data_IF_893763853701
#
_entry.id   IF_893763853701
#
_cell.length_a   1.000
_cell.length_b   1.000
_cell.length_c   1.000
_cell.angle_alpha   90.00
_cell.angle_beta   90.00
_cell.angle_gamma   90.00
#
_symmetry.space_group_name_H-M   'P 1'
#
loop_
_entity.id
_entity.type
_entity.pdbx_description
1 polymer ?
#
# COMPACT_ATOMS: atom_id res chain seq x y z
N UNK A 1 10.27 15.28 13.55
CA UNK A 1 11.01 14.46 14.07
C UNK A 1 11.65 13.84 12.62
N UNK A 2 12.86 14.07 12.28
CA UNK A 2 13.42 13.26 11.12
C UNK A 2 13.28 11.59 10.88
N UNK A 3 13.21 11.07 9.94
CA UNK A 3 13.35 9.82 9.56
C UNK A 3 14.11 9.57 8.47
N UNK A 4 15.03 8.43 8.19
CA UNK A 4 15.60 7.99 7.14
C UNK A 4 15.12 6.28 7.26
N UNK A 5 14.75 6.54 6.30
CA UNK A 5 14.39 5.09 5.38
C UNK A 5 15.84 4.93 4.29
N UNK A 6 16.23 3.37 5.09
CA UNK A 6 17.02 2.70 3.47
C UNK A 6 16.82 1.31 3.46
N UNK A 7 16.80 1.04 2.14
CA UNK A 7 16.90 -0.47 1.88
C UNK A 7 17.84 -0.95 1.68
N UNK A 8 18.85 -2.46 1.87
CA UNK A 8 20.23 -2.72 1.62
C UNK A 8 20.43 -2.97 0.20
N UNK A 9 19.21 -3.10 -0.66
CA UNK A 9 19.47 -3.85 -1.99
C UNK A 9 19.24 -2.29 -2.94
N UNK A 10 19.43 -0.99 -2.08
CA UNK A 10 18.69 0.16 -2.84
C UNK A 10 19.08 1.58 -1.95
N UNK A 11 20.28 1.34 -1.97
CA UNK A 11 20.87 2.50 -0.54
C UNK A 11 21.59 4.10 -1.02
N UNK A 12 21.64 3.89 -2.91
CA UNK A 12 21.50 5.10 -3.56
C UNK A 12 19.77 5.64 -3.52
N UNK A 13 18.86 5.29 -2.43
CA UNK A 13 17.61 5.66 -2.90
C UNK A 13 17.14 6.24 -1.83
N UNK A 14 17.82 6.14 -0.89
CA UNK A 14 17.73 6.34 0.88
C UNK A 14 16.45 7.41 0.58
N UNK A 15 15.63 7.12 1.61
CA UNK A 15 14.27 8.88 2.31
C UNK A 15 14.20 8.93 3.61
N UNK A 16 14.60 10.46 3.19
CA UNK A 16 14.59 11.44 4.45
C UNK A 16 13.30 12.21 4.46
N UNK A 17 12.60 11.66 5.87
CA UNK A 17 10.98 11.99 6.02
C UNK A 17 10.75 13.28 7.02
N UNK A 18 10.26 14.22 6.94
CA UNK A 18 9.92 14.96 7.95
C UNK A 18 7.97 15.33 8.24
N UNK A 19 7.68 14.84 9.57
CA UNK A 19 6.53 14.51 9.41
C UNK A 19 5.85 13.98 8.06
N UNK A 20 4.89 14.73 7.42
CA UNK A 20 4.07 14.27 5.97
C UNK A 20 5.25 13.83 5.00
N UNK A 21 6.09 14.94 4.85
CA UNK A 21 7.08 15.28 3.36
C UNK A 21 8.20 14.23 3.75
N UNK A 22 8.62 14.65 1.98
CA UNK A 22 10.22 14.06 1.98
C UNK A 22 10.65 15.10 2.40
N UNK A 23 11.81 15.35 2.91
CA UNK A 23 12.96 16.15 2.77
C UNK A 23 13.85 16.32 1.75
N UNK A 24 14.34 14.71 1.50
CA UNK A 24 15.37 14.50 0.88
C UNK A 24 15.33 13.08 0.31
N UNK A 25 15.53 12.98 -0.71
CA UNK A 25 15.68 11.34 -1.56
C UNK A 25 17.13 11.33 -2.51
N UNK A 26 17.91 10.27 -1.94
CA UNK A 26 19.46 10.16 -2.01
C UNK A 26 20.45 9.19 -1.65
N UNK A 27 21.45 8.95 -2.03
CA UNK A 27 22.49 7.95 -1.32
C UNK A 27 22.40 7.99 0.46
N UNK A 28 22.47 6.75 1.39
CA UNK A 28 22.70 7.00 2.46
C UNK A 28 23.20 7.61 3.23
N UNK A 29 24.59 7.28 2.92
CA UNK A 29 25.65 7.78 3.46
C UNK A 29 25.68 9.24 3.37
N UNK A 30 25.18 9.91 2.24
CA UNK A 30 25.34 10.99 2.53
C UNK A 30 24.09 11.83 3.00
N UNK A 31 22.86 11.69 2.93
CA UNK A 31 21.71 12.06 4.00
C UNK A 31 22.22 11.59 5.09
N UNK A 32 22.64 10.08 5.70
CA UNK A 32 23.47 10.01 7.03
C UNK A 32 24.35 11.48 7.54
N UNK A 33 25.33 11.66 7.05
CA UNK A 33 25.91 12.58 7.21
C UNK A 33 25.53 13.75 7.61
N UNK A 34 24.68 14.22 6.45
CA UNK A 34 23.54 15.59 6.65
C UNK A 34 23.13 15.78 7.57
N UNK A 35 22.44 14.46 8.59
CA UNK A 35 21.37 14.61 9.05
C UNK A 35 21.57 13.23 10.44
N UNK A 36 22.93 13.79 11.14
CA UNK A 36 23.14 12.78 11.96
C UNK A 36 22.30 12.15 12.92
N UNK A 37 21.49 13.12 13.11
CA UNK A 37 20.66 12.98 14.49
C UNK A 37 18.96 12.25 14.00
N UNK A 38 18.87 11.81 12.39
CA UNK A 38 17.47 11.36 12.60
C UNK A 38 17.55 10.11 12.78
N UNK A 39 16.42 9.50 12.94
CA UNK A 39 16.03 8.12 13.60
C UNK A 39 16.38 7.16 11.71
N UNK A 40 17.14 6.34 12.18
CA UNK A 40 17.46 4.81 11.04
C UNK A 40 16.33 4.26 11.16
N UNK A 41 15.75 3.76 9.94
CA UNK A 41 15.49 2.57 9.88
C UNK A 41 15.62 1.77 8.37
N UNK A 42 16.29 0.56 9.10
CA UNK A 42 16.92 -0.17 7.31
C UNK A 42 15.73 -0.68 7.38
N UNK A 43 16.10 -1.61 5.86
CA UNK A 43 14.97 -2.51 5.75
C UNK A 43 16.19 -3.70 4.91
N UNK A 44 15.61 -4.54 4.55
CA UNK A 44 15.52 -5.64 3.38
C UNK A 44 15.13 -5.27 1.99
N UNK A 45 15.73 -5.86 1.14
CA UNK A 45 15.20 -5.67 -0.39
C UNK A 45 15.50 -4.13 -1.00
N UNK A 46 14.32 -3.86 -1.39
CA UNK A 46 14.20 -2.25 -2.68
C UNK A 46 13.58 -1.20 -1.94
N UNK A 47 13.60 -0.09 -2.04
CA UNK A 47 12.55 0.88 -2.02
C UNK A 47 12.20 1.37 -3.10
N UNK A 48 10.73 1.67 -3.03
CA UNK A 48 10.32 2.30 -3.92
C UNK A 48 8.95 3.54 -3.71
N UNK A 49 9.23 4.18 -4.48
CA UNK A 49 7.40 5.01 -4.85
C UNK A 49 6.59 3.97 -4.37
N UNK A 50 5.43 4.64 -3.84
CA UNK A 50 4.72 3.39 -3.22
C UNK A 50 3.30 3.13 -4.86
N UNK A 51 2.40 2.01 -4.13
CA UNK A 51 1.62 1.37 -5.58
C UNK A 51 0.40 2.21 -5.34
N UNK A 52 -0.03 2.30 -6.50
CA UNK A 52 -1.70 2.84 -7.00
C UNK A 52 -2.15 1.87 -7.60
N UNK A 53 -3.25 0.88 -6.88
CA UNK A 53 -4.29 -0.05 -6.99
C UNK A 53 -5.17 0.91 -7.48
N UNK A 54 -5.71 -0.14 -8.56
CA UNK A 54 -6.95 0.76 -10.05
C UNK A 54 -8.18 0.12 -9.63
N UNK A 55 -7.83 -0.81 -8.78
CA UNK A 55 -9.66 -1.75 -8.56
C UNK A 55 -10.20 -1.44 -7.43
N UNK A 56 -9.94 -0.62 -6.75
CA UNK A 56 -10.36 0.14 -5.62
C UNK A 56 -11.77 -0.16 -5.37
N UNK A 57 -13.14 0.03 -6.71
CA UNK A 57 -14.30 -0.75 -6.02
C UNK A 57 -14.31 -1.89 -5.98
N UNK A 58 -14.02 -2.58 -6.86
CA UNK A 58 -13.99 -3.97 -6.76
C UNK A 58 -13.37 -5.08 -5.60
N UNK A 59 -12.13 -4.34 -5.24
CA UNK A 59 -11.41 -4.49 -4.21
C UNK A 59 -12.04 -4.46 -2.71
N UNK A 60 -12.76 -3.23 -2.43
CA UNK A 60 -12.94 -2.70 -1.06
C UNK A 60 -14.78 -2.49 -1.38
N UNK A 61 -15.61 -2.42 -2.40
CA UNK A 61 -17.30 -2.75 -2.35
C UNK A 61 -17.69 -3.92 -3.02
N UNK A 62 -17.27 -4.21 -3.55
CA UNK A 62 -17.61 -5.74 -4.47
C UNK A 62 -16.97 -7.36 -3.99
N UNK A 63 -15.59 -6.92 -3.04
CA UNK A 63 -15.25 -8.30 -2.30
C UNK A 63 -15.34 -8.26 -0.30
N UNK A 64 -16.16 -9.49 -0.53
CA UNK A 64 -15.91 -9.64 1.56
C UNK A 64 -14.67 -9.91 1.51
N UNK A 65 -13.76 -9.52 2.66
CA UNK A 65 -12.93 -9.65 3.15
C UNK A 65 -13.12 -10.39 4.32
N UNK A 66 -12.82 -11.48 4.68
CA UNK A 66 -13.40 -12.37 6.00
C UNK A 66 -13.01 -11.73 6.97
N UNK A 67 -13.25 -11.88 8.42
CA UNK A 67 -12.63 -11.77 9.59
C UNK A 67 -12.28 -12.84 10.45
N UNK A 68 -11.10 -12.74 11.15
CA UNK A 68 -10.44 -13.45 11.49
C UNK A 68 -10.78 -14.76 12.32
N UNK A 69 -12.10 -13.96 12.65
CA UNK A 69 -13.19 -15.21 13.61
C UNK A 69 -13.84 -15.70 12.90
N UNK A 70 -14.47 -15.81 11.75
CA UNK A 70 -14.95 -16.25 10.71
C UNK A 70 -14.29 -17.04 9.62
N UNK A 71 -12.93 -17.39 9.72
CA UNK A 71 -12.32 -18.25 8.91
C UNK A 71 -12.61 -19.93 9.07
N UNK A 72 -13.30 -20.47 9.74
CA UNK A 72 -14.06 -21.73 9.91
C UNK A 72 -15.27 -22.02 8.40
N UNK A 73 -15.72 -20.65 8.36
CA UNK A 73 -17.14 -20.66 7.52
C UNK A 73 -16.55 -20.20 6.41
N UNK A 74 -15.68 -18.95 6.51
CA UNK A 74 -15.55 -18.10 5.53
C UNK A 74 -14.35 -18.37 4.65
N UNK A 75 -13.47 -18.56 5.64
CA UNK A 75 -12.06 -19.36 5.05
C UNK A 75 -11.68 -17.93 4.56
N UNK A 76 -9.96 -17.77 4.82
CA UNK A 76 -8.94 -16.38 5.47
C UNK A 76 -8.76 -15.71 3.64
N UNK A 77 -9.24 -16.27 2.79
CA UNK A 77 -9.08 -15.69 1.42
C UNK A 77 -10.49 -14.64 0.93
N UNK A 78 -10.14 -13.69 0.63
CA UNK A 78 -11.20 -12.49 -0.17
C UNK A 78 -12.13 -13.02 -1.17
N UNK A 79 -13.20 -13.34 -0.55
CA UNK A 79 -14.53 -13.71 -1.41
C UNK A 79 -15.07 -12.63 -2.43
N UNK A 80 -15.21 -13.19 -3.62
CA UNK A 80 -15.77 -11.74 -5.01
C UNK A 80 -16.63 -12.78 -5.23
N UNK A 81 -17.68 -11.98 -6.12
CA UNK A 81 -18.89 -12.51 -6.97
C UNK A 81 -19.78 -12.75 -6.76
N UNK A 82 -20.48 -13.54 -6.74
CA UNK A 82 -22.25 -13.82 -6.02
C UNK A 82 -21.98 -13.95 -4.79
N UNK A 83 -21.12 -14.98 -4.76
CA UNK A 83 -20.92 -14.98 -2.87
C UNK A 83 -20.96 -13.84 -1.93
N UNK A 84 -19.92 -12.87 -2.43
CA UNK A 84 -19.88 -11.54 -2.12
C UNK A 84 -20.99 -10.53 -1.87
N UNK A 85 -22.00 -10.64 -3.36
CA UNK A 85 -23.13 -10.16 -3.33
C UNK A 85 -24.01 -10.66 -2.30
N UNK A 86 -24.41 -12.22 -2.05
CA UNK A 86 -25.09 -12.77 -1.54
C UNK A 86 -25.02 -12.13 0.18
N UNK A 87 -23.42 -12.67 0.86
CA UNK A 87 -22.94 -11.85 2.14
C UNK A 87 -23.58 -10.57 2.25
N UNK A 88 -23.02 -9.80 1.16
CA UNK A 88 -23.51 -7.99 1.76
C UNK A 88 -24.98 -7.80 1.45
N UNK A 89 -26.07 -8.84 1.09
CA UNK A 89 -27.35 -8.36 0.82
C UNK A 89 -27.98 -8.93 2.37
N UNK A 90 -27.60 -10.16 2.85
CA UNK A 90 -27.67 -10.45 4.04
C UNK A 90 -27.28 -10.00 4.94
N UNK A 91 -26.24 -9.45 5.35
CA UNK A 91 -26.17 -7.98 5.97
C UNK A 91 -25.04 -7.11 5.32
N UNK A 92 -25.79 -5.78 5.18
CA UNK A 92 -25.02 -5.05 4.35
C UNK A 92 -24.07 -3.65 5.38
N UNK A 93 -24.24 -4.28 6.57
CA UNK A 93 -23.21 -3.57 7.86
C UNK A 93 -21.87 -4.21 7.69
N UNK A 94 -21.78 -5.19 7.09
CA UNK A 94 -20.59 -5.67 7.24
C UNK A 94 -20.05 -5.12 6.05
N UNK A 95 -20.31 -4.31 5.35
CA UNK A 95 -19.30 -3.74 4.00
C UNK A 95 -18.48 -2.63 4.49
N UNK A 96 -18.45 -1.84 5.62
CA UNK A 96 -17.31 -0.98 6.75
C UNK A 96 -16.19 -2.27 6.71
N UNK A 97 -16.48 -3.22 7.70
CA UNK A 97 -15.42 -3.65 8.80
C UNK A 97 -14.85 -4.55 7.31
N UNK A 98 -15.34 -5.04 6.40
CA UNK A 98 -14.62 -5.72 5.11
C UNK A 98 -14.02 -4.72 4.24
N UNK A 99 -14.37 -3.74 4.35
CA UNK A 99 -13.49 -2.47 3.30
C UNK A 99 -12.05 -2.20 4.53
N UNK A 100 -12.53 -1.97 5.50
CA UNK A 100 -10.94 -1.82 6.38
C UNK A 100 -10.05 -2.87 6.82
N UNK A 101 -10.81 -4.35 6.24
CA UNK A 101 -9.67 -5.22 6.02
C UNK A 101 -9.14 -5.34 4.59
N UNK A 102 -9.64 -5.14 3.82
CA UNK A 102 -8.86 -5.10 2.31
C UNK A 102 -8.23 -3.77 2.18
N UNK A 103 -8.35 -2.81 3.16
CA UNK A 103 -7.42 -1.87 3.38
C UNK A 103 -6.36 -1.79 3.55
N UNK A 104 -6.37 -2.95 4.70
CA UNK A 104 -4.70 -3.60 5.78
C UNK A 104 -4.47 -4.38 4.51
N UNK A 105 -5.20 -5.45 3.99
CA UNK A 105 -4.31 -6.23 2.79
C UNK A 105 -3.70 -5.71 1.66
N UNK A 106 -3.78 -3.94 1.53
CA UNK A 106 -3.58 -3.58 0.38
C UNK A 106 -2.57 -2.60 0.39
N UNK A 107 -2.39 -2.15 2.06
CA UNK A 107 -1.37 -1.47 3.02
C UNK A 107 -0.25 -2.65 2.87
N UNK A 108 -0.73 -4.00 3.23
CA UNK A 108 0.48 -5.32 3.22
C UNK A 108 0.79 -5.33 1.96
N UNK A 109 1.09 -4.83 0.68
CA UNK A 109 1.22 -4.91 -0.22
C UNK A 109 1.90 -3.63 -1.17
N UNK A 110 2.03 -2.83 -0.47
CA UNK A 110 2.31 -1.06 -1.21
C UNK A 110 1.81 -0.35 -1.45
N UNK A 111 0.51 -0.44 -1.14
CA UNK A 111 -0.44 0.41 -1.74
C UNK A 111 -0.40 1.38 -0.82
N UNK A 112 -0.31 2.52 -1.51
CA UNK A 112 -0.54 3.72 -0.93
C UNK A 112 -1.61 4.93 -1.34
N UNK A 113 -2.25 4.51 -2.79
CA UNK A 113 -3.10 5.26 -3.32
C UNK A 113 -4.09 3.91 -4.01
N UNK A 114 -5.46 4.09 -4.24
CA UNK A 114 -6.70 3.72 -5.18
C UNK A 114 -7.06 4.46 -5.53
N UNK A 115 -7.43 3.74 -6.97
CA UNK A 115 -8.24 4.84 -7.89
C UNK A 115 -9.79 3.81 -8.31
N UNK A 116 -10.47 4.73 -9.11
CA UNK A 116 -11.93 3.97 -9.49
C UNK A 116 -12.45 4.59 -8.02
N UNK A 117 -13.77 5.04 -8.97
CA UNK A 117 -15.32 6.00 -7.81
C UNK A 117 -15.73 4.64 -6.80
N UNK A 118 -15.74 5.31 -5.25
CA UNK A 118 -15.84 4.64 -4.49
C UNK A 118 -17.60 5.34 -4.29
N UNK A 119 -18.48 4.24 -4.19
CA UNK A 119 -19.80 5.01 -3.74
C UNK A 119 -20.58 5.09 -2.53
N UNK A 120 -19.36 4.00 -1.92
CA UNK A 120 -19.89 3.72 -0.37
C UNK A 120 -19.22 4.61 0.49
N UNK A 121 -19.99 5.51 1.53
CA UNK A 121 -19.40 6.31 2.57
C UNK A 121 -18.52 5.45 3.78
N UNK A 122 -19.62 4.10 4.17
CA UNK A 122 -18.58 3.21 4.75
C UNK A 122 -17.16 3.05 4.07
N UNK A 123 -16.98 2.98 3.16
CA UNK A 123 -15.36 2.60 2.06
C UNK A 123 -14.76 3.63 2.10
N UNK A 124 -15.50 5.08 1.47
CA UNK A 124 -14.57 5.79 1.60
C UNK A 124 -14.10 6.43 2.70
N UNK A 125 -14.46 5.96 3.99
CA UNK A 125 -14.29 6.49 5.82
C UNK A 125 -13.19 5.83 5.51
N UNK A 126 -13.14 4.43 5.12
CA UNK A 126 -11.92 3.60 6.06
C UNK A 126 -10.74 3.60 4.59
N UNK A 127 -11.08 4.26 3.44
CA UNK A 127 -9.67 4.50 2.71
C UNK A 127 -8.95 6.08 3.43
N UNK A 128 -9.91 6.99 3.41
CA UNK A 128 -9.68 8.43 4.22
C UNK A 128 -8.74 8.13 5.36
N UNK A 129 -9.66 6.95 6.59
CA UNK A 129 -8.62 7.14 7.85
C UNK A 129 -7.39 6.19 7.73
N UNK A 130 -7.60 5.31 6.50
CA UNK A 130 -5.87 4.86 6.32
C UNK A 130 -5.19 5.83 5.77
N UNK A 131 -5.29 6.82 5.22
CA UNK A 131 -4.61 7.79 4.91
C UNK A 131 -3.80 7.58 3.14
N UNK A 132 -4.56 6.74 2.76
CA UNK A 132 -5.09 6.25 1.30
C UNK A 132 -5.02 7.77 0.63
N UNK A 133 -4.30 7.93 -0.54
CA UNK A 133 -4.80 8.37 -1.64
C UNK A 133 -5.27 8.29 -2.66
N UNK A 134 -6.37 9.17 -3.34
CA UNK A 134 -7.81 8.88 -4.45
C UNK A 134 -6.89 9.03 -5.53
N UNK A 135 -6.31 8.29 -6.48
CA UNK A 135 -5.69 8.62 -7.96
C UNK A 135 -6.82 8.49 -9.20
N UNK A 136 -6.42 9.19 -9.79
CA UNK A 136 -7.06 8.98 -11.23
C UNK A 136 -7.03 7.46 -12.26
N UNK A 137 -7.84 6.56 -12.03
CA UNK A 137 -8.12 5.45 -12.44
C UNK A 137 -7.62 5.31 -14.58
N UNK A 138 -6.18 4.54 -14.50
CA UNK A 138 -5.92 4.13 -15.57
C UNK A 138 -6.93 3.79 -16.69
N UNK A 139 -7.26 4.39 -18.26
CA UNK A 139 -8.12 4.36 -19.15
C UNK A 139 -7.89 2.90 -19.74
N UNK A 140 -6.98 1.93 -19.38
CA UNK A 140 -7.18 0.32 -19.70
C UNK A 140 -6.54 -0.26 -18.37
N UNK A 141 -7.41 -1.04 -17.72
CA UNK A 141 -7.12 -1.75 -16.63
C UNK A 141 -6.36 -2.87 -16.97
N UNK A 142 -5.11 -3.26 -16.08
CA UNK A 142 -4.03 -4.01 -15.97
C UNK A 142 -4.82 -5.84 -15.61
N UNK A 143 -5.70 -6.23 -16.28
CA UNK A 143 -6.16 -7.71 -16.07
C UNK A 143 -7.56 -7.69 -15.18
N UNK A 144 -7.53 -8.86 -14.42
CA UNK A 144 -8.64 -9.13 -13.07
C UNK A 144 -8.68 -8.03 -12.19
N UNK A 145 -9.01 -7.62 -11.34
CA UNK A 145 -8.75 -7.45 -9.74
C UNK A 145 -7.92 -8.10 -8.93
N UNK A 146 -7.15 -7.52 -8.45
CA UNK A 146 -5.80 -8.54 -7.55
C UNK A 146 -5.27 -6.82 -6.46
N UNK A 147 -4.79 -7.58 -5.53
CA UNK A 147 -4.15 -7.01 -4.45
C UNK A 147 -2.59 -6.26 -4.95
N UNK A 148 -2.57 -7.56 -5.80
CA UNK A 148 -0.74 -7.32 -6.90
C UNK A 148 -1.48 -7.20 -8.28
N UNK A 149 -1.69 -6.13 -9.08
CA UNK A 149 -1.86 -6.50 -10.38
C UNK A 149 -0.93 -6.40 -11.05
N UNK A 150 -1.20 -6.79 -12.46
CA UNK A 150 -0.02 -6.90 -12.76
C UNK A 150 -0.25 -6.00 -14.61
N UNK A 151 0.37 -5.41 -15.03
CA UNK A 151 1.96 -4.76 -14.27
C UNK A 151 1.15 -3.82 -13.03
N UNK A 152 1.90 -3.76 -11.88
CA UNK A 152 2.24 -2.70 -10.48
C UNK A 152 2.11 -1.71 -11.61
N UNK A 153 1.30 -0.60 -10.37
CA UNK A 153 1.51 0.99 -10.99
C UNK A 153 2.16 1.68 -9.50
N UNK A 154 3.66 2.14 -10.12
CA UNK A 154 4.02 3.17 -9.04
C UNK A 154 3.65 4.29 -9.40
N UNK A 155 3.43 4.58 -7.84
CA UNK A 155 3.55 6.62 -7.79
C UNK A 155 4.38 7.46 -8.43
N UNK A 156 4.30 8.58 -8.75
CA UNK A 156 5.87 9.37 -9.08
C UNK A 156 7.06 9.12 -8.23
N UNK A 157 8.31 9.39 -8.59
CA UNK A 157 9.49 9.49 -7.80
C UNK A 157 8.91 10.35 -7.11
N UNK A 158 9.81 9.72 -5.82
CA UNK A 158 9.83 10.73 -4.59
C UNK A 158 10.59 11.93 -4.65
N UNK A 159 9.95 13.09 -4.12
CA UNK A 159 10.75 14.18 -4.89
C UNK A 159 10.95 15.30 -3.14
N UNK A 160 12.09 16.05 -2.74
CA UNK A 160 11.27 17.02 -1.85
C UNK A 160 10.30 17.90 -1.50
N UNK A 161 9.88 18.22 -0.68
CA UNK A 161 8.66 18.79 -0.57
C UNK A 161 7.17 17.65 -0.72
N UNK A 162 7.36 16.81 -1.48
CA UNK A 162 6.47 15.91 -2.01
C UNK A 162 6.31 14.56 -0.41
N UNK A 163 4.80 14.15 -1.03
CA UNK A 163 4.51 13.19 0.26
C UNK A 163 5.48 12.41 0.21
N UNK A 164 5.64 11.92 1.60
CA UNK A 164 6.19 11.03 2.29
C UNK A 164 4.79 9.58 1.92
N UNK A 165 4.81 9.02 0.99
CA UNK A 165 5.04 7.56 0.44
C UNK A 165 5.31 6.58 -0.55
N UNK A 166 5.45 5.77 0.30
CA UNK A 166 6.61 4.51 0.03
C UNK A 166 6.92 3.68 0.52
N UNK A 167 6.78 2.30 -0.29
CA UNK A 167 6.88 0.82 -0.24
C UNK A 167 8.25 0.36 -0.07
N UNK A 168 8.59 -0.61 0.84
CA UNK A 168 9.64 -1.41 0.75
C UNK A 168 9.16 -3.05 0.09
N UNK A 169 10.22 -3.32 -0.49
CA UNK A 169 10.21 -5.11 -0.85
C UNK A 169 10.89 -5.70 -0.67
N UNK A 170 10.85 -7.04 -0.67
CA UNK A 170 11.72 -7.96 -0.60
C UNK A 170 12.20 -8.78 -1.20
N UNK A 171 12.92 -7.82 -1.90
CA UNK A 171 13.20 -8.76 -3.49
C UNK A 171 14.92 -8.40 -3.87
N UNK A 172 15.53 -8.31 -4.70
CA UNK A 172 16.93 -8.06 -4.75
C UNK A 172 17.05 -7.01 -5.66
N UNK A 173 15.81 -6.49 -6.85
CA UNK A 173 15.87 -5.96 -7.86
C UNK A 173 14.07 -5.58 -8.51
N UNK A 174 13.76 -4.55 -9.23
CA UNK A 174 12.78 -4.12 -9.52
C UNK A 174 12.01 -5.41 -10.72
N UNK A 175 12.99 -6.30 -11.44
CA UNK A 175 12.89 -7.23 -12.15
C UNK A 175 12.28 -8.64 -11.20
N UNK A 176 12.96 -9.08 -10.02
CA UNK A 176 11.74 -9.59 -9.23
C UNK A 176 10.64 -9.34 -8.48
N UNK A 177 10.86 -7.75 -8.53
CA UNK A 177 9.36 -7.53 -7.91
C UNK A 177 8.25 -7.89 -8.52
N UNK A 178 8.90 -7.36 -10.24
CA UNK A 178 7.94 -7.68 -11.41
C UNK A 178 7.88 -9.34 -11.24
N UNK A 179 8.28 -10.27 -10.91
CA UNK A 179 7.70 -11.73 -11.11
C UNK A 179 7.26 -12.17 -9.86
N UNK A 180 7.47 -11.51 -8.56
CA UNK A 180 7.01 -12.03 -7.90
C UNK A 180 6.03 -11.63 -7.23
N UNK A 181 5.43 -9.83 -7.71
CA UNK A 181 4.77 -9.19 -7.29
C UNK A 181 4.75 -8.71 -5.82
N UNK A 182 3.59 -7.14 -5.69
CA UNK A 182 3.34 -7.00 -4.25
C UNK A 182 3.22 -7.31 -3.09
N UNK A 183 3.11 -8.80 -2.79
CA UNK A 183 2.92 -9.56 -1.51
C UNK A 183 4.76 -9.81 -1.02
N UNK A 184 5.14 -8.96 -1.64
CA UNK A 184 6.79 -9.54 -0.95
C UNK A 184 6.92 -7.85 -0.08
N UNK A 185 6.11 -7.33 -0.26
CA UNK A 185 5.99 -5.93 0.86
C UNK A 185 6.63 -6.19 2.16
N UNK A 186 7.29 -5.26 2.66
CA UNK A 186 7.86 -5.32 3.81
C UNK A 186 7.98 -4.17 5.02
N UNK A 187 7.19 -2.92 4.29
CA UNK A 187 6.91 -1.93 4.73
C UNK A 187 6.22 -1.05 3.67
N UNK A 188 4.98 -0.40 4.54
CA UNK A 188 4.61 0.94 3.20
C UNK A 188 4.43 2.00 4.71
N UNK A 189 4.87 2.74 3.88
CA UNK A 189 4.49 4.16 4.61
C UNK A 189 3.55 5.75 3.82
N UNK A 190 2.88 6.21 4.43
CA UNK A 190 2.11 7.10 4.25
C UNK A 190 2.28 7.93 5.09
N UNK A 191 2.39 9.43 4.69
CA UNK A 191 2.51 11.20 5.62
C UNK A 191 3.77 10.12 6.69
N UNK A 192 4.77 9.77 6.65
CA UNK A 192 5.94 9.40 7.66
C UNK A 192 5.63 8.48 8.08
N UNK A 193 4.17 8.41 8.24
CA UNK A 193 3.90 7.06 9.12
C UNK A 193 4.18 5.62 8.85
N UNK A 194 4.50 4.34 9.67
CA UNK A 194 4.68 3.29 9.05
C UNK A 194 3.20 2.60 9.18
N UNK A 195 2.34 2.36 8.14
CA UNK A 195 1.19 1.50 8.14
C UNK A 195 1.23 0.49 8.07
N UNK A 196 1.96 0.01 7.50
CA UNK A 196 2.25 -1.45 7.45
C UNK A 196 3.64 -2.20 7.51
N UNK A 197 4.22 -3.02 8.47
CA UNK A 197 5.25 -3.73 8.37
C UNK A 197 5.05 -5.05 8.68
N UNK A 198 5.53 -5.48 7.88
CA UNK A 198 5.94 -7.09 7.63
C UNK A 198 7.02 -7.83 8.56
N UNK A 199 7.02 -9.01 8.67
CA UNK A 199 8.09 -9.64 9.49
C UNK A 199 8.97 -10.18 9.20
#
# INVERSE_FOLDING_TARGET
>A
MLTLHVAERSPETAVLVDGASVAAVGPYEELAAAESRAKVRRWPGILTPGLLNPYGPELLEATYHPDPREADVLGTEPIGGERAREIFRADPARLGASARRGVQRMLAHGTVAVAGELRSRAVLDAVRRAGLAVGQRPDRLPGPAALSPTPLILLPRLVPGGPARFAVFDVADRAELVRRGAGTCVATVIGGRLVYRGR
#
